data_IF_450477428382
#
_entry.id   IF_450477428382
#
_cell.length_a   1.000
_cell.length_b   1.000
_cell.length_c   1.000
_cell.angle_alpha   90.00
_cell.angle_beta   90.00
_cell.angle_gamma   90.00
#
_symmetry.space_group_name_H-M   'P 1'
#
loop_
_entity.id
_entity.type
_entity.pdbx_description
1 polymer ?
#
# COMPACT_ATOMS: atom_id res chain seq x y z
N UNK A 1 5.80 6.32 -17.89
CA UNK A 1 6.02 7.23 -17.44
C UNK A 1 4.76 8.05 -17.10
N UNK A 2 5.05 8.40 -15.53
CA UNK A 2 4.45 9.50 -14.88
C UNK A 2 5.56 10.83 -15.28
N UNK A 3 5.38 11.71 -15.82
CA UNK A 3 5.89 12.63 -15.71
C UNK A 3 6.93 13.36 -14.51
N UNK A 4 8.34 13.52 -15.05
CA UNK A 4 8.98 13.46 -13.29
C UNK A 4 9.31 15.12 -13.71
N UNK A 5 8.54 15.36 -12.45
CA UNK A 5 8.39 16.79 -11.60
C UNK A 5 9.79 16.94 -11.53
N UNK A 6 10.21 18.59 -11.94
CA UNK A 6 11.54 18.86 -11.32
C UNK A 6 11.88 19.04 -9.84
N UNK A 7 12.69 18.02 -9.48
CA UNK A 7 13.14 18.25 -7.58
C UNK A 7 12.62 19.41 -6.78
N UNK A 8 13.09 20.63 -7.45
CA UNK A 8 11.91 21.77 -6.84
C UNK A 8 10.96 21.98 -6.92
N UNK A 9 10.08 21.94 -7.66
CA UNK A 9 8.94 21.83 -7.80
C UNK A 9 8.32 20.31 -7.08
N UNK A 10 8.74 19.40 -6.64
CA UNK A 10 8.03 18.53 -6.09
C UNK A 10 8.25 19.35 -4.47
N UNK A 11 9.49 19.71 -3.96
CA UNK A 11 9.77 20.35 -2.57
C UNK A 11 8.22 21.10 -2.16
N UNK A 12 7.98 22.44 -3.10
CA UNK A 12 7.57 22.68 -2.57
C UNK A 12 5.76 22.89 -2.76
N UNK A 13 5.49 21.52 -3.79
CA UNK A 13 4.04 21.15 -3.61
C UNK A 13 3.95 19.96 -2.39
N UNK A 14 4.80 19.34 -2.28
CA UNK A 14 4.84 18.76 -0.67
C UNK A 14 4.60 19.25 0.38
N UNK A 15 5.07 20.89 0.67
CA UNK A 15 5.07 21.32 1.48
C UNK A 15 3.58 22.42 1.87
N UNK A 16 3.25 22.70 0.54
CA UNK A 16 1.57 22.75 0.14
C UNK A 16 0.69 21.44 0.64
N UNK A 17 0.83 20.23 0.58
CA UNK A 17 -0.23 19.05 0.92
C UNK A 17 0.22 19.26 2.05
N UNK A 18 1.40 18.67 2.67
CA UNK A 18 2.12 19.03 4.09
C UNK A 18 1.17 19.80 5.26
N UNK A 19 0.98 21.16 5.24
CA UNK A 19 1.17 22.05 5.63
C UNK A 19 -1.03 21.94 5.55
N UNK A 20 -1.39 20.77 4.99
CA UNK A 20 -2.75 21.48 4.91
C UNK A 20 -3.47 20.05 5.48
N UNK A 21 -3.00 19.07 5.73
CA UNK A 21 -2.91 18.08 6.28
C UNK A 21 -2.14 17.47 7.83
N UNK A 22 -1.56 18.46 8.13
CA UNK A 22 -1.13 18.62 9.42
C UNK A 22 -1.42 18.49 10.90
N UNK A 23 -2.55 18.67 10.98
CA UNK A 23 -3.67 18.42 12.10
C UNK A 23 -4.01 17.24 12.22
N UNK A 24 -3.95 16.08 10.95
CA UNK A 24 -3.94 14.70 11.79
C UNK A 24 -2.82 13.93 10.86
N UNK A 25 -1.66 14.86 10.93
CA UNK A 25 -0.46 14.05 10.52
C UNK A 25 0.13 13.16 11.38
N UNK A 26 0.72 11.89 11.30
CA UNK A 26 1.77 11.17 12.53
C UNK A 26 2.54 11.09 12.14
N UNK A 27 3.75 11.75 12.91
CA UNK A 27 5.28 11.65 13.27
C UNK A 27 5.89 10.88 11.83
N UNK A 28 5.17 9.32 12.32
CA UNK A 28 5.90 7.96 11.65
C UNK A 28 5.64 8.64 9.70
N UNK A 29 4.56 8.64 9.46
CA UNK A 29 4.10 8.88 8.13
C UNK A 29 4.32 9.88 7.29
N UNK A 30 4.98 10.99 8.36
CA UNK A 30 5.49 12.35 7.71
C UNK A 30 7.37 12.00 6.85
N UNK A 31 6.79 11.65 5.63
CA UNK A 31 8.28 11.78 4.91
C UNK A 31 7.54 12.23 3.37
N UNK A 32 8.81 12.81 3.23
CA UNK A 32 8.42 13.47 1.91
C UNK A 32 7.98 12.57 0.52
N UNK A 33 8.18 11.37 0.69
CA UNK A 33 7.83 10.00 -0.32
C UNK A 33 6.81 9.86 -0.29
N UNK A 34 6.56 9.68 1.09
CA UNK A 34 4.32 9.57 1.05
C UNK A 34 3.92 10.50 0.97
N UNK A 35 4.07 11.81 0.74
CA UNK A 35 3.41 13.30 0.20
C UNK A 35 3.80 12.93 -1.33
N UNK A 36 4.85 12.63 -2.27
CA UNK A 36 5.17 12.27 -3.19
C UNK A 36 4.70 11.30 -4.13
N UNK A 37 4.03 9.77 -3.58
CA UNK A 37 3.50 8.74 -3.96
C UNK A 37 1.71 9.48 -3.91
N UNK A 38 1.27 9.99 -3.18
CA UNK A 38 -0.13 10.64 -3.07
C UNK A 38 -0.02 11.62 -4.32
N UNK A 39 0.69 12.56 -4.78
CA UNK A 39 0.88 13.23 -5.38
C UNK A 39 0.80 12.66 -6.84
N UNK A 40 1.95 12.39 -7.08
CA UNK A 40 2.36 11.02 -8.14
C UNK A 40 0.49 10.62 -9.16
N UNK A 41 0.11 9.91 -7.59
CA UNK A 41 -1.71 9.30 -8.19
C UNK A 41 -2.55 10.05 -8.23
N UNK A 42 -2.20 11.49 -8.46
CA UNK A 42 -3.12 12.55 -8.87
C UNK A 42 -2.83 13.13 -9.67
N UNK A 43 -1.54 12.99 -10.34
CA UNK A 43 -1.16 13.74 -11.40
C UNK A 43 -0.84 15.42 -10.84
N UNK A 44 0.26 15.34 -9.37
CA UNK A 44 0.17 16.59 -8.81
C UNK A 44 -0.89 17.10 -8.98
N UNK A 45 -2.39 16.67 -8.48
CA UNK A 45 -3.65 17.87 -8.73
C UNK A 45 -3.58 17.62 -6.65
N UNK A 46 -2.86 19.08 -6.17
CA UNK A 46 -3.18 18.99 -5.06
C UNK A 46 -4.59 18.67 -4.20
N UNK A 47 -5.31 19.43 -4.84
CA UNK A 47 -7.02 19.09 -4.12
C UNK A 47 -7.02 17.73 -4.08
N UNK A 48 -7.32 17.31 -5.21
CA UNK A 48 -7.66 15.88 -4.63
C UNK A 48 -6.58 15.28 -4.02
N UNK A 49 -4.92 15.26 -4.60
CA UNK A 49 -4.21 14.39 -3.28
C UNK A 49 -4.61 14.80 -2.27
N UNK A 50 -4.84 16.07 -1.24
CA UNK A 50 -5.23 16.59 -0.32
C UNK A 50 -6.69 15.69 0.58
N UNK A 51 -7.54 15.84 -0.85
CA UNK A 51 -8.81 15.38 -0.20
C UNK A 51 -8.74 14.02 0.12
N UNK A 52 -7.80 12.98 -0.55
CA UNK A 52 -8.41 11.56 -0.37
C UNK A 52 -6.52 11.09 0.76
N UNK A 53 -5.48 11.78 0.86
CA UNK A 53 -4.94 11.88 1.66
C UNK A 53 -5.48 12.02 3.32
N UNK A 54 -6.41 13.02 3.45
CA UNK A 54 -7.12 13.32 4.23
C UNK A 54 -8.33 11.88 4.93
N UNK A 55 -8.82 11.16 4.07
CA UNK A 55 -8.92 10.24 4.40
C UNK A 55 -8.64 8.94 4.92
N UNK A 56 -7.37 8.92 4.10
CA UNK A 56 -6.14 7.83 3.82
C UNK A 56 -5.50 7.98 5.93
N UNK A 57 -5.36 9.31 6.10
CA UNK A 57 -4.76 9.78 7.16
C UNK A 57 -5.53 9.78 8.11
N UNK A 58 -7.06 9.65 8.21
CA UNK A 58 -8.16 9.35 9.45
C UNK A 58 -8.14 8.25 9.31
N UNK A 59 -8.31 7.19 8.62
CA UNK A 59 -8.85 5.73 8.25
C UNK A 59 -7.47 5.22 9.53
N UNK A 60 -6.16 5.53 9.12
CA UNK A 60 -4.30 5.65 9.68
C UNK A 60 -4.70 5.30 11.13
N UNK A 61 -5.68 6.54 11.48
CA UNK A 61 -5.64 7.07 12.88
C UNK A 61 -6.57 6.06 13.46
N UNK A 62 -8.17 6.09 12.92
CA UNK A 62 -8.71 5.01 13.79
C UNK A 62 -8.72 3.78 14.28
N UNK A 63 -7.43 3.10 13.64
CA UNK A 63 -7.23 1.97 13.02
C UNK A 63 -5.61 1.41 13.95
N UNK A 64 -4.93 2.51 14.18
CA UNK A 64 -3.50 2.81 14.99
C UNK A 64 -2.42 2.38 14.39
N UNK A 65 -2.46 2.98 12.67
CA UNK A 65 -1.88 1.78 11.71
C UNK A 65 -0.02 2.33 11.92
N UNK A 66 0.05 3.46 12.44
CA UNK A 66 1.27 3.95 12.57
C UNK A 66 2.04 3.99 13.84
N UNK A 67 1.04 3.28 14.93
CA UNK A 67 1.41 2.28 16.32
C UNK A 67 1.48 0.86 15.98
N UNK A 68 0.30 -0.04 16.27
CA UNK A 68 0.48 -1.27 16.66
C UNK A 68 -0.80 -2.16 15.78
N UNK A 69 -1.43 -1.46 15.35
CA UNK A 69 -2.14 -1.44 14.25
C UNK A 69 -3.40 -2.50 15.18
N UNK A 70 -3.77 -2.03 16.78
CA UNK A 70 -4.73 -2.31 17.52
C UNK A 70 -6.12 -2.73 16.36
N UNK A 71 -6.24 -1.51 16.37
CA UNK A 71 -7.40 -1.21 15.54
C UNK A 71 -7.82 -2.24 14.24
N UNK A 72 -6.64 -3.05 13.83
CA UNK A 72 -7.34 -4.15 13.27
C UNK A 72 -7.60 -5.87 14.10
N UNK A 73 -8.37 -6.28 13.21
CA UNK A 73 -8.56 -7.58 13.64
C UNK A 73 -7.84 -8.43 13.40
N UNK A 74 -7.27 -9.46 14.24
CA UNK A 74 -5.93 -10.54 14.37
C UNK A 74 -6.83 -11.90 14.23
N UNK A 75 -6.40 -12.98 13.35
CA UNK A 75 -6.94 -13.80 13.20
C UNK A 75 -5.56 -14.81 12.86
N UNK A 76 -5.41 -15.85 13.83
CA UNK A 76 -4.06 -16.97 13.66
C UNK A 76 -3.87 -17.84 12.33
N UNK A 77 -5.22 -17.52 12.03
CA UNK A 77 -5.66 -18.47 10.49
C UNK A 77 -4.46 -17.69 9.43
N UNK A 78 -4.82 -16.64 9.20
CA UNK A 78 -4.83 -15.83 8.23
C UNK A 78 -3.44 -15.56 7.91
N UNK A 79 -2.29 -15.56 8.52
CA UNK A 79 -0.90 -15.55 8.50
C UNK A 79 -0.51 -17.17 7.22
N UNK A 80 -0.75 -18.41 8.32
CA UNK A 80 -0.81 -19.01 7.72
C UNK A 80 -1.78 -20.20 6.10
N UNK A 81 -2.29 -19.30 5.98
CA UNK A 81 -3.23 -19.89 4.46
C UNK A 81 -2.88 -18.60 3.35
N UNK A 82 -2.73 -17.41 3.69
CA UNK A 82 -2.59 -16.27 2.50
C UNK A 82 -1.61 -15.58 2.76
N UNK A 83 0.01 -16.18 2.97
CA UNK A 83 1.41 -15.65 2.82
C UNK A 83 1.31 -15.18 1.28
N UNK A 84 1.70 -13.65 1.89
CA UNK A 84 2.75 -12.86 0.93
C UNK A 84 4.04 -12.41 1.39
N UNK A 85 4.92 -13.07 0.10
CA UNK A 85 6.36 -13.66 -0.04
C UNK A 85 6.89 -12.63 -0.49
N UNK A 86 7.97 -11.59 0.37
CA UNK A 86 8.86 -11.08 0.42
C UNK A 86 9.89 -11.44 -0.27
N UNK A 87 10.48 -11.09 -1.42
CA UNK A 87 11.28 -11.92 -2.15
C UNK A 87 12.74 -11.45 -2.23
N UNK A 88 12.82 -9.77 -2.05
CA UNK A 88 13.91 -8.68 -1.73
C UNK A 88 14.03 -8.08 -2.42
N UNK A 89 15.55 -7.16 -2.39
CA UNK A 89 15.29 -5.76 -3.43
C UNK A 89 16.00 -5.71 -4.66
N UNK A 90 15.07 -5.59 -5.75
CA UNK A 90 15.94 -5.12 -6.81
C UNK A 90 16.31 -3.83 -6.78
N UNK A 91 17.80 -3.75 -7.28
CA UNK A 91 18.43 -2.37 -7.58
C UNK A 91 18.34 -1.89 -9.32
N UNK A 92 17.74 -0.80 -9.29
CA UNK A 92 17.25 -0.32 -10.34
C UNK A 92 17.74 1.48 -10.53
N UNK A 93 17.60 1.95 -11.45
CA UNK A 93 18.08 3.28 -11.37
C UNK A 93 17.12 4.32 -11.35
N UNK A 94 17.52 4.90 -10.53
CA UNK A 94 16.05 6.20 -10.33
C UNK A 94 15.15 5.40 -9.15
N UNK A 95 15.53 4.32 -8.44
CA UNK A 95 14.82 4.14 -7.29
C UNK A 95 14.84 2.18 -7.13
N UNK A 96 15.48 1.87 -5.76
CA UNK A 96 15.42 0.46 -5.59
C UNK A 96 13.95 -0.14 -5.66
N UNK A 97 13.53 -1.89 -5.29
CA UNK A 97 12.10 -2.02 -5.93
C UNK A 97 11.93 -3.58 -4.84
N UNK A 98 11.20 -3.30 -4.10
CA UNK A 98 10.64 -4.50 -3.42
C UNK A 98 9.87 -5.77 -4.24
N UNK A 99 10.48 -6.80 -3.96
CA UNK A 99 9.93 -7.83 -5.20
C UNK A 99 9.13 -8.49 -4.20
N UNK A 100 7.27 -8.42 -4.54
CA UNK A 100 6.42 -9.27 -3.52
C UNK A 100 5.96 -10.40 -4.55
N UNK A 101 5.96 -11.38 -4.14
CA UNK A 101 5.26 -12.13 -4.75
C UNK A 101 3.66 -12.54 -4.02
N UNK A 102 2.40 -12.87 -4.98
CA UNK A 102 1.39 -13.07 -4.37
C UNK A 102 1.24 -14.29 -5.43
N UNK A 103 0.97 -15.60 -4.84
CA UNK A 103 0.63 -16.98 -4.88
C UNK A 103 -1.11 -16.91 -4.98
N UNK A 104 -1.47 -15.97 -5.42
CA UNK A 104 -2.97 -16.04 -5.77
C UNK A 104 -3.58 -17.17 -6.01
N UNK A 105 -3.63 -17.81 -7.06
CA UNK A 105 -3.90 -19.06 -7.40
C UNK A 105 -3.65 -20.31 -6.77
N UNK A 106 -2.37 -20.99 -5.77
CA UNK A 106 -2.31 -21.89 -4.96
C UNK A 106 -3.50 -21.21 -3.55
N UNK A 107 -4.14 -20.14 -3.23
CA UNK A 107 -4.59 -19.77 -2.22
C UNK A 107 -6.03 -20.00 -2.02
N UNK A 108 -6.19 -21.69 -1.28
CA UNK A 108 -7.49 -21.95 -0.59
C UNK A 108 -9.02 -20.82 -0.29
N UNK A 109 -9.34 -19.80 -0.80
CA UNK A 109 -9.57 -18.59 -0.36
C UNK A 109 -11.34 -18.97 -0.07
N UNK A 110 -11.39 -20.14 -0.74
CA UNK A 110 -12.52 -20.60 -0.37
C UNK A 110 -12.73 -21.54 0.94
N UNK A 111 -11.69 -21.83 1.32
CA UNK A 111 -11.70 -22.56 2.68
C UNK A 111 -11.45 -21.71 3.77
N UNK A 112 -10.86 -20.52 3.41
CA UNK A 112 -9.83 -19.42 4.56
C UNK A 112 -11.69 -18.77 4.75
N UNK A 113 -12.25 -17.98 3.95
CA UNK A 113 -13.30 -17.68 3.85
C UNK A 113 -14.70 -18.36 4.94
N UNK A 114 -14.29 -19.58 4.81
CA UNK A 114 -15.48 -20.77 5.81
C UNK A 114 -15.22 -20.67 7.14
N UNK A 115 -13.84 -20.07 7.52
CA UNK A 115 -12.92 -20.21 8.62
C UNK A 115 -13.21 -18.75 9.45
N UNK A 116 -13.40 -17.67 9.10
CA UNK A 116 -12.66 -16.54 9.09
C UNK A 116 -13.44 -15.43 8.75
N UNK A 117 -14.01 -14.28 9.60
CA UNK A 117 -14.51 -13.37 8.67
C UNK A 117 -14.02 -12.86 7.70
N UNK A 118 -14.91 -12.32 6.24
CA UNK A 118 -13.87 -11.72 5.49
C UNK A 118 -13.25 -9.86 6.03
N UNK A 119 -13.54 -9.06 7.12
CA UNK A 119 -13.20 -8.29 7.70
C UNK A 119 -11.24 -8.65 8.40
N UNK A 120 -11.32 -9.89 9.28
CA UNK A 120 -10.32 -10.12 9.68
C UNK A 120 -8.80 -11.02 8.10
N UNK A 121 -9.96 -11.26 7.15
CA UNK A 121 -8.96 -11.26 5.74
C UNK A 121 -8.15 -9.67 5.73
N UNK A 122 -9.23 -8.87 5.53
CA UNK A 122 -8.63 -7.48 4.54
C UNK A 122 -7.75 -6.96 5.94
N UNK A 123 -8.15 -6.94 6.97
CA UNK A 123 -6.91 -6.83 8.28
C UNK A 123 -6.10 -7.14 8.22
N UNK A 124 -5.85 -8.60 8.04
CA UNK A 124 -4.22 -8.82 7.49
C UNK A 124 -3.53 -8.65 6.65
N UNK A 125 -4.89 -8.33 5.34
CA UNK A 125 -4.19 -7.66 4.18
C UNK A 125 -3.50 -6.25 3.99
N UNK A 126 -4.02 -5.90 5.29
CA UNK A 126 -3.84 -3.89 5.71
C UNK A 126 -2.12 -4.12 6.25
N UNK A 127 -1.85 -5.14 7.31
CA UNK A 127 -0.66 -5.41 8.35
C UNK A 127 0.22 -5.90 7.16
N UNK A 128 -0.07 -6.71 6.55
CA UNK A 128 1.00 -7.13 5.10
C UNK A 128 1.38 -5.67 4.52
N UNK A 129 0.63 -4.59 3.69
CA UNK A 129 0.33 -3.73 3.28
C UNK A 129 1.23 -2.61 4.09
N UNK A 130 1.02 -2.47 5.49
CA UNK A 130 2.15 -2.10 6.17
C UNK A 130 3.32 -2.39 6.44
N UNK A 131 3.70 -3.53 6.68
CA UNK A 131 4.71 -4.37 6.41
C UNK A 131 6.51 -3.74 5.75
N UNK A 132 5.15 -4.04 4.00
CA UNK A 132 5.70 -3.09 3.02
C UNK A 132 6.34 -2.15 3.36
N UNK A 133 5.42 -1.30 3.42
CA UNK A 133 5.72 0.86 3.77
C UNK A 133 6.39 0.53 4.36
N UNK A 134 6.79 -0.26 5.80
CA UNK A 134 7.97 0.11 6.31
C UNK A 134 9.46 -0.28 6.19
N UNK A 135 9.12 -1.38 5.19
CA UNK A 135 10.68 -1.61 4.94
C UNK A 135 11.06 -0.80 3.46
N UNK A 136 9.89 -0.37 2.66
CA UNK A 136 10.64 1.09 1.83
C UNK A 136 10.40 2.06 2.51
N UNK A 137 9.83 2.82 3.77
CA UNK A 137 10.33 3.76 4.30
C UNK A 137 11.67 3.58 5.06
N UNK A 138 11.86 3.06 5.43
CA UNK A 138 13.17 2.28 5.88
C UNK A 138 14.84 2.55 4.96
N UNK A 139 14.10 1.85 3.85
CA UNK A 139 15.01 2.06 2.68
C UNK A 139 15.04 3.12 1.72
N UNK A 140 14.43 4.29 1.80
CA UNK A 140 14.24 5.33 1.42
C UNK A 140 14.73 6.39 1.99
N UNK A 141 14.73 6.19 3.52
CA UNK A 141 15.83 6.67 4.65
C UNK A 141 16.74 6.80 4.79
N UNK A 142 17.60 5.47 4.49
CA UNK A 142 18.92 4.92 4.00
C UNK A 142 19.26 5.63 2.72
N UNK A 143 18.68 5.60 1.81
CA UNK A 143 19.22 5.95 0.19
C UNK A 143 18.77 7.24 0.12
N UNK A 144 17.93 8.23 0.26
CA UNK A 144 17.20 9.36 -0.19
C UNK A 144 16.84 8.69 -1.30
N UNK A 145 16.33 7.73 -1.64
CA UNK A 145 15.58 7.62 -3.11
C UNK A 145 14.50 7.14 -2.98
N UNK A 146 13.25 7.71 -3.61
CA UNK A 146 11.79 6.89 -3.46
C UNK A 146 11.85 5.63 -4.28
N UNK A 147 11.36 4.57 -3.39
CA UNK A 147 11.00 3.30 -3.85
C UNK A 147 9.75 2.60 -3.78
N UNK A 148 9.69 2.07 -4.34
CA UNK A 148 8.44 1.13 -4.61
C UNK A 148 8.53 -0.34 -5.07
N UNK A 149 7.22 -1.10 -4.78
CA UNK A 149 7.16 -2.58 -4.65
C UNK A 149 6.67 -3.02 -6.18
N UNK A 150 7.21 -3.89 -6.69
CA UNK A 150 6.95 -5.10 -7.94
C UNK A 150 6.38 -5.82 -6.96
N UNK A 151 4.97 -5.61 -7.31
CA UNK A 151 3.92 -6.90 -6.94
C UNK A 151 3.68 -7.40 -8.55
N UNK A 152 4.55 -9.19 -7.90
CA UNK A 152 4.12 -10.22 -9.08
C UNK A 152 2.78 -11.02 -8.58
N UNK A 153 1.85 -11.07 -9.45
CA UNK A 153 0.71 -12.48 -9.52
C UNK A 153 1.48 -13.13 -10.18
N UNK A 154 1.16 -14.65 -9.28
CA UNK A 154 1.31 -15.55 -9.51
C UNK A 154 0.32 -16.20 -9.74
N UNK A 155 -0.36 -16.06 -10.90
CA UNK A 155 -1.92 -16.80 -11.04
C UNK A 155 -1.79 -18.61 -11.31
N UNK A 156 -0.69 -19.27 -11.61
CA UNK A 156 -0.83 -20.26 -11.26
C UNK A 156 -1.59 -21.51 -10.61
N UNK A 157 -2.34 -22.10 -10.92
CA UNK A 157 -3.66 -22.68 -10.68
C UNK A 157 -5.00 -21.97 -10.35
N UNK A 158 -5.16 -20.87 -10.29
CA UNK A 158 -5.99 -19.92 -10.48
C UNK A 158 -7.04 -20.63 -11.10
N UNK A 159 -8.19 -20.73 -10.38
CA UNK A 159 -9.96 -21.15 -10.88
C UNK A 159 -10.68 -19.76 -10.78
N UNK A 160 -11.25 -19.98 -11.40
CA UNK A 160 -12.58 -18.71 -10.75
C UNK A 160 -13.55 -19.41 -10.65
N UNK A 161 -14.04 -19.01 -9.11
CA UNK A 161 -14.85 -18.88 -8.42
C UNK A 161 -15.71 -18.02 -8.25
N UNK A 162 -17.44 -17.60 -8.85
CA UNK A 162 -18.34 -16.70 -8.66
C UNK A 162 -18.75 -16.19 -7.27
N UNK A 163 -18.31 -17.50 -6.22
CA UNK A 163 -18.59 -16.89 -5.29
C UNK A 163 -17.63 -15.81 -4.36
N UNK A 164 -16.67 -15.54 -5.27
CA UNK A 164 -15.39 -14.82 -4.35
C UNK A 164 -15.98 -12.99 -4.99
N UNK A 165 -16.42 -13.06 -5.99
CA UNK A 165 -16.41 -11.79 -6.47
C UNK A 165 -16.89 -10.53 -5.91
N UNK A 166 -17.29 -10.97 -4.30
CA UNK A 166 -17.92 -9.71 -3.28
C UNK A 166 -17.26 -9.97 -2.57
N UNK A 167 -15.73 -10.48 -2.48
CA UNK A 167 -14.75 -10.40 -1.90
C UNK A 167 -13.47 -9.29 -2.76
N UNK A 168 -13.43 -9.83 -4.02
CA UNK A 168 -12.85 -8.63 -5.05
C UNK A 168 -13.70 -7.59 -5.50
N UNK A 169 -14.84 -7.04 -5.33
CA UNK A 169 -15.27 -5.89 -4.78
C UNK A 169 -15.09 -4.80 -3.75
N UNK A 170 -14.78 -5.47 -2.27
CA UNK A 170 -14.01 -4.97 -1.39
C UNK A 170 -12.80 -4.79 -1.64
N UNK A 171 -11.77 -5.09 -2.37
CA UNK A 171 -11.18 -4.50 -2.18
C UNK A 171 -10.39 -3.89 -3.33
N UNK A 172 -11.80 -3.25 -4.16
CA UNK A 172 -11.79 -1.88 -4.48
C UNK A 172 -11.53 -0.58 -3.06
N UNK A 173 -11.71 -0.87 -2.21
CA UNK A 173 -10.81 0.08 -0.95
C UNK A 173 -9.71 -0.06 -0.89
N UNK A 174 -8.68 -0.94 -1.56
CA UNK A 174 -7.03 -0.80 -1.29
C UNK A 174 -6.49 0.17 -2.42
N UNK A 175 -7.25 0.57 -3.48
CA UNK A 175 -6.55 1.92 -4.04
C UNK A 175 -6.73 3.29 -3.42
N UNK A 176 -7.20 3.39 -2.12
CA UNK A 176 -7.65 4.40 -1.05
C UNK A 176 -6.35 4.39 -0.26
N UNK A 177 -5.89 3.36 -0.41
CA UNK A 177 -4.33 2.67 1.01
C UNK A 177 -2.92 2.57 0.33
N UNK A 178 -2.77 1.98 -1.25
CA UNK A 178 -1.91 2.30 -1.72
C UNK A 178 -1.71 2.94 -2.85
N UNK A 179 -1.65 4.27 -2.48
CA UNK A 179 -1.64 5.58 -4.29
C UNK A 179 -0.35 5.16 -5.46
N UNK A 180 -0.01 4.61 -5.10
CA UNK A 180 1.33 4.44 -5.77
C UNK A 180 2.45 3.19 -5.49
N UNK A 181 2.88 2.19 -4.72
CA UNK A 181 3.38 1.72 -4.32
C UNK A 181 3.22 0.36 -5.09
N UNK A 182 2.50 0.10 -6.30
CA UNK A 182 2.27 -0.94 -7.22
C UNK A 182 2.77 -0.38 -8.20
N UNK A 183 3.26 -0.24 -8.83
CA UNK A 183 3.81 0.42 -10.34
C UNK A 183 2.93 -0.50 -11.21
N UNK A 184 1.83 -0.42 -12.44
CA UNK A 184 1.61 -1.17 -13.19
C UNK A 184 2.63 -1.18 -14.20
N UNK A 185 2.92 -2.71 -14.72
CA UNK A 185 3.86 -2.87 -15.69
C UNK A 185 3.78 -2.10 -16.69
N UNK A 186 3.95 -0.81 -17.39
CA UNK A 186 3.95 -0.43 -18.46
C UNK A 186 4.17 -1.39 -19.85
N UNK A 187 3.49 -2.02 -20.68
CA UNK A 187 4.22 -2.54 -21.92
C UNK A 187 4.90 -1.61 -22.93
#
# INVERSE_FOLDING_TARGET
MPPVADAKVDANIIEQVRSQVADILHPHYDTPFNFLRWLQSYEFNVSKTVHNLRKHLKWRKERHLDEDARGLQQSAVTAEYAPLSVVGWNQVEGGDRLIVVDQCGRIDIGGVMKSIQPTEYLHQLYRNFENLLSMIMKKEAETGVQCAVLYVFDLDGLSFDPSLLGILSGMSSIDLFLPTTVLPRAE
#
